data_IF_996183400164
#
_entry.id   IF_996183400164
#
_cell.length_a   1.000
_cell.length_b   1.000
_cell.length_c   1.000
_cell.angle_alpha   90.00
_cell.angle_beta   90.00
_cell.angle_gamma   90.00
#
_symmetry.space_group_name_H-M   'P 1'
#
loop_
_entity.id
_entity.type
_entity.pdbx_description
1 polymer ?
#
# COMPACT_ATOMS: atom_id res chain seq x y z
N UNK A 1 -3.98 -3.13 7.75
CA UNK A 1 -5.17 -3.78 8.49
C UNK A 1 -6.12 -4.29 8.14
N UNK A 2 -6.65 -3.59 6.69
CA UNK A 2 -8.22 -4.38 6.51
C UNK A 2 -7.77 -5.88 5.46
N UNK A 3 -6.47 -5.74 5.05
CA UNK A 3 -5.99 -7.33 4.37
C UNK A 3 -5.71 -8.25 5.44
N UNK A 4 -6.09 -8.13 6.44
CA UNK A 4 -5.64 -9.10 8.08
C UNK A 4 -7.07 -10.52 7.94
N UNK A 5 -6.68 -11.36 7.75
CA UNK A 5 -7.69 -12.48 7.61
C UNK A 5 -9.13 -12.07 8.85
N UNK A 6 -8.39 -11.71 10.02
CA UNK A 6 -9.79 -11.36 10.68
C UNK A 6 -10.65 -10.49 10.28
N UNK A 7 -10.24 -9.05 9.56
CA UNK A 7 -10.93 -7.91 9.57
C UNK A 7 -11.50 -8.21 8.03
N UNK A 8 -10.78 -9.22 6.66
CA UNK A 8 -11.31 -9.05 5.57
C UNK A 8 -12.86 -9.93 5.55
N UNK A 9 -13.13 -10.99 6.43
CA UNK A 9 -14.25 -11.30 6.03
C UNK A 9 -15.47 -10.22 6.41
N UNK A 10 -15.03 -9.47 7.75
CA UNK A 10 -16.02 -8.05 8.38
C UNK A 10 -15.83 -7.07 7.15
N UNK A 11 -15.08 -7.08 6.01
CA UNK A 11 -15.12 -6.02 4.97
C UNK A 11 -16.19 -6.42 3.84
N UNK A 12 -16.08 -7.74 3.79
CA UNK A 12 -17.13 -8.56 2.48
C UNK A 12 -18.40 -8.32 3.33
N UNK A 13 -18.43 -8.46 4.22
CA UNK A 13 -19.85 -8.88 4.92
C UNK A 13 -20.63 -7.38 4.81
N UNK A 14 -19.55 -6.24 5.45
CA UNK A 14 -20.42 -4.98 4.97
C UNK A 14 -20.42 -4.60 3.48
N UNK A 15 -19.62 -4.81 3.26
CA UNK A 15 -18.52 -3.87 1.76
C UNK A 15 -20.79 -3.51 0.62
N UNK A 16 -21.23 -4.69 0.51
CA UNK A 16 -22.77 -4.07 0.00
C UNK A 16 -23.63 -3.29 0.59
N UNK A 17 -23.54 -3.35 1.89
CA UNK A 17 -24.69 -2.23 2.63
C UNK A 17 -23.96 -1.21 3.00
N UNK A 18 -22.76 -0.77 2.48
CA UNK A 18 -22.40 0.50 2.25
C UNK A 18 -22.09 1.14 0.79
N UNK A 19 -22.39 0.08 -0.33
CA UNK A 19 -21.25 0.37 -1.40
C UNK A 19 -20.35 0.79 -1.62
N UNK A 20 -19.53 -0.36 -0.89
CA UNK A 20 -17.97 -0.39 -0.77
C UNK A 20 -17.53 -1.27 -2.42
N UNK A 21 -17.58 -0.67 -3.72
CA UNK A 21 -16.82 -1.06 -4.83
C UNK A 21 -15.36 -1.45 -4.75
N UNK A 22 -14.68 -0.60 -4.15
CA UNK A 22 -13.10 -0.43 -4.61
C UNK A 22 -12.20 -0.93 -2.90
N UNK A 23 -11.34 -1.37 -2.93
CA UNK A 23 -10.64 -2.16 -1.80
C UNK A 23 -8.57 -1.87 -2.30
N UNK A 24 -8.44 -0.96 -1.30
CA UNK A 24 -6.52 -1.19 -1.42
C UNK A 24 -6.54 -2.43 -1.45
N UNK A 25 -5.34 -2.93 -2.24
CA UNK A 25 -4.65 -4.36 -2.25
C UNK A 25 -3.38 -4.04 -1.89
N UNK A 26 -2.81 -4.38 -0.84
CA UNK A 26 -1.13 -3.93 -0.76
C UNK A 26 -0.27 -5.20 -1.63
N UNK A 27 -0.25 -4.92 -2.48
CA UNK A 27 0.85 -5.47 -4.08
C UNK A 27 1.71 -4.34 -3.84
N UNK A 28 2.49 -3.93 -3.02
CA UNK A 28 3.80 -3.35 -2.95
C UNK A 28 4.84 -4.05 -3.92
N UNK A 29 5.57 -3.11 -4.61
CA UNK A 29 6.35 -3.96 -5.89
C UNK A 29 7.70 -3.90 -4.56
N UNK A 30 7.97 -4.49 -3.60
CA UNK A 30 9.90 -5.34 -2.85
C UNK A 30 10.46 -5.40 -4.24
N UNK A 31 10.27 -5.81 -5.52
CA UNK A 31 11.72 -5.15 -6.33
C UNK A 31 11.54 -3.69 -6.71
N UNK A 32 10.57 -2.82 -6.61
CA UNK A 32 10.96 -1.60 -6.32
C UNK A 32 11.88 -1.07 -5.30
N UNK A 33 10.91 -1.82 -3.84
CA UNK A 33 12.32 -1.21 -2.81
C UNK A 33 13.07 -1.70 -2.64
N UNK A 34 13.58 -2.86 -2.94
CA UNK A 34 14.98 -3.54 -2.88
C UNK A 34 15.61 -3.15 -3.93
N UNK A 35 15.35 -2.38 -4.75
CA UNK A 35 16.23 -1.85 -5.84
C UNK A 35 16.78 -0.30 -5.50
N UNK A 36 16.26 0.12 -4.48
CA UNK A 36 16.22 1.77 -3.66
C UNK A 36 17.13 1.98 -2.36
N UNK A 37 16.96 0.48 -1.75
CA UNK A 37 17.88 0.89 -0.31
C UNK A 37 18.37 -0.58 -0.28
N UNK A 38 19.43 -1.63 -0.07
CA UNK A 38 19.69 -2.48 0.14
C UNK A 38 19.34 -2.94 2.07
N UNK A 39 19.78 -1.66 2.68
CA UNK A 39 19.60 -2.25 4.13
C UNK A 39 18.71 -2.64 4.61
N UNK A 40 18.60 -4.04 5.78
CA UNK A 40 17.91 -4.56 6.19
C UNK A 40 17.24 -5.27 5.59
N UNK A 41 17.58 -5.99 4.73
CA UNK A 41 17.24 -7.42 3.92
C UNK A 41 16.27 -8.47 4.07
N UNK A 42 16.53 -8.94 5.36
CA UNK A 42 16.07 -9.54 5.79
C UNK A 42 14.22 -9.30 6.51
N UNK A 43 14.16 -8.52 7.01
CA UNK A 43 12.77 -7.61 7.12
C UNK A 43 12.32 -7.29 5.91
N UNK A 44 12.85 -7.05 5.29
CA UNK A 44 12.16 -6.63 3.75
C UNK A 44 11.89 -7.66 3.12
N UNK A 45 12.50 -9.28 2.52
CA UNK A 45 12.06 -9.95 2.76
C UNK A 45 11.04 -10.39 3.33
N UNK A 46 10.98 -11.22 4.41
CA UNK A 46 9.88 -11.50 5.77
C UNK A 46 8.81 -10.47 5.23
N UNK A 47 8.67 -9.26 5.69
CA UNK A 47 7.27 -8.31 5.40
C UNK A 47 6.98 -8.66 3.84
N UNK A 48 7.90 -8.85 2.87
CA UNK A 48 7.30 -9.26 1.38
C UNK A 48 6.81 -10.37 1.48
N UNK A 49 7.06 -11.45 2.19
CA UNK A 49 6.78 -12.88 2.09
C UNK A 49 5.39 -12.75 2.69
N UNK A 50 4.96 -11.91 3.92
CA UNK A 50 3.54 -11.66 4.46
C UNK A 50 2.81 -10.83 3.83
N UNK A 51 2.88 -10.05 2.77
CA UNK A 51 2.12 -9.29 2.33
C UNK A 51 1.78 -9.67 1.30
N UNK A 52 3.02 -10.41 0.31
CA UNK A 52 2.40 -11.58 -0.46
C UNK A 52 1.10 -12.87 -0.53
N UNK A 53 1.38 -13.56 1.08
CA UNK A 53 0.28 -14.43 1.44
C UNK A 53 -0.95 -13.58 1.89
N UNK A 54 -1.05 -12.63 2.44
CA UNK A 54 -2.39 -11.83 2.33
C UNK A 54 -2.90 -11.28 1.07
N UNK A 55 -2.11 -10.54 0.23
CA UNK A 55 -2.56 -10.43 -1.51
C UNK A 55 -3.14 -11.70 -1.96
N UNK A 56 -2.38 -13.05 -1.61
CA UNK A 56 -3.05 -14.19 -2.38
C UNK A 56 -4.15 -14.90 -1.30
N UNK A 57 -4.14 -14.60 -0.24
CA UNK A 57 -5.81 -14.86 0.71
C UNK A 57 -6.58 -14.20 0.46
N UNK A 58 -6.45 -12.78 0.30
CA UNK A 58 -7.49 -11.61 -0.01
C UNK A 58 -7.68 -11.13 -1.66
N UNK A 59 -6.75 -11.19 -2.60
CA UNK A 59 -7.21 -11.14 -3.60
C UNK A 59 -8.71 -11.93 -4.42
N UNK A 60 -8.61 -13.16 -4.23
CA UNK A 60 -9.70 -14.40 -5.00
C UNK A 60 -10.55 -14.05 -3.88
N UNK A 61 -11.13 -13.20 -3.17
CA UNK A 61 -11.98 -13.33 -2.10
C UNK A 61 -12.55 -11.81 -2.36
N UNK A 62 -12.04 -10.62 -2.96
CA UNK A 62 -11.85 -9.27 -3.25
C UNK A 62 -12.84 -9.44 -4.39
N UNK A 63 -12.35 -10.20 -5.45
CA UNK A 63 -12.76 -10.82 -6.43
C UNK A 63 -14.00 -11.65 -6.63
N UNK A 64 -13.87 -12.70 -5.86
CA UNK A 64 -15.49 -13.13 -5.85
C UNK A 64 -16.85 -12.07 -5.43
N UNK A 65 -16.44 -11.29 -4.69
CA UNK A 65 -17.21 -10.20 -4.21
C UNK A 65 -17.82 -8.93 -4.84
N UNK A 66 -16.88 -8.99 -6.41
CA UNK A 66 -16.84 -7.88 -7.61
C UNK A 66 -16.38 -6.74 -6.73
N UNK A 67 -15.43 -6.83 -5.66
CA UNK A 67 -14.56 -5.61 -5.53
C UNK A 67 -13.42 -5.32 -6.12
N UNK A 68 -13.12 -4.01 -6.89
CA UNK A 68 -12.23 -3.61 -7.26
C UNK A 68 -10.80 -3.24 -6.71
N UNK A 69 -9.88 -3.41 -7.61
CA UNK A 69 -8.83 -3.28 -6.60
C UNK A 69 -7.77 -2.88 -7.76
N UNK A 70 -6.86 -1.74 -7.48
CA UNK A 70 -5.23 -1.06 -7.84
C UNK A 70 -4.80 -2.51 -8.20
N UNK A 71 -3.44 -2.36 -9.65
CA UNK A 71 -3.26 -3.34 -9.95
C UNK A 71 -1.70 -2.92 -9.24
N UNK A 72 -1.19 -1.62 -8.52
CA UNK A 72 -0.27 -1.72 -7.94
C UNK A 72 -0.32 -0.86 -7.42
N UNK A 73 0.50 -0.61 -6.02
CA UNK A 73 0.22 0.49 -5.16
C UNK A 73 1.61 0.56 -5.30
N UNK A 74 1.84 2.77 -5.02
CA UNK A 74 2.55 2.97 -4.19
C UNK A 74 3.39 3.47 -3.66
N UNK A 75 3.92 4.15 -2.85
CA UNK A 75 4.50 5.23 -1.77
C UNK A 75 4.27 4.71 -0.08
N UNK A 76 3.82 2.97 -0.24
CA UNK A 76 3.90 2.87 1.24
C UNK A 76 5.31 2.41 1.96
N UNK A 77 6.14 1.88 1.15
CA UNK A 77 7.73 2.16 1.68
C UNK A 77 8.17 3.62 1.21
N UNK A 78 7.58 4.20 0.99
CA UNK A 78 8.06 5.99 1.02
C UNK A 78 7.97 6.79 1.93
N UNK A 79 7.37 6.47 2.94
CA UNK A 79 6.85 7.12 3.85
C UNK A 79 7.62 8.48 4.16
N UNK A 80 6.88 9.27 4.19
CA UNK A 80 7.37 10.75 4.77
C UNK A 80 8.01 11.35 3.44
N UNK A 81 8.19 10.66 2.69
CA UNK A 81 9.29 11.24 1.32
C UNK A 81 8.67 10.89 -0.19
N UNK A 82 7.37 10.94 -0.42
CA UNK A 82 6.68 11.25 -1.35
C UNK A 82 6.84 12.37 -1.92
N UNK A 83 8.04 13.35 -2.81
CA UNK A 83 7.91 14.52 -2.61
C UNK A 83 7.99 14.62 -4.14
N UNK A 84 8.12 15.40 -4.77
CA UNK A 84 7.86 15.88 -6.43
C UNK A 84 8.53 15.00 -7.04
N UNK A 85 10.59 14.93 -6.82
CA UNK A 85 10.97 14.08 -7.51
C UNK A 85 10.90 12.88 -7.70
N UNK A 86 10.52 12.08 -6.47
CA UNK A 86 9.83 10.86 -6.61
C UNK A 86 8.55 11.05 -7.66
N UNK A 87 7.25 11.81 -7.12
CA UNK A 87 6.44 11.34 -8.52
C UNK A 87 6.35 11.31 -9.61
N UNK A 88 7.65 12.41 -10.00
CA UNK A 88 7.97 12.77 -11.68
C UNK A 88 8.77 11.51 -12.10
N UNK A 89 9.73 10.55 -11.12
CA UNK A 89 9.85 9.15 -11.26
C UNK A 89 9.26 8.30 -11.69
N UNK A 90 8.28 8.54 -10.63
CA UNK A 90 7.35 7.35 -10.46
C UNK A 90 6.24 7.97 -11.91
N UNK A 91 5.90 8.64 -12.17
CA UNK A 91 4.65 8.76 -13.23
C UNK A 91 4.96 8.28 -14.34
N UNK A 92 6.72 8.55 -14.91
CA UNK A 92 7.03 8.55 -15.80
C UNK A 92 8.14 7.01 -16.38
N UNK A 93 7.61 6.36 -15.07
CA UNK A 93 7.61 4.69 -15.23
C UNK A 93 6.48 3.57 -14.70
N UNK A 94 5.52 4.31 -14.53
CA UNK A 94 4.15 3.93 -14.67
C UNK A 94 3.58 2.42 -15.84
N UNK A 95 3.30 1.03 -15.20
CA UNK A 95 2.51 0.01 -15.93
C UNK A 95 1.59 0.29 -16.52
N UNK A 96 1.14 -0.11 -17.43
CA UNK A 96 -0.21 -0.67 -18.12
C UNK A 96 -1.29 -0.78 -17.04
N UNK A 97 -2.48 -0.02 -16.89
CA UNK A 97 -3.44 -0.28 -15.46
C UNK A 97 -3.73 0.86 -14.97
N UNK A 98 -4.16 0.03 -13.93
CA UNK A 98 -4.60 0.78 -12.34
C UNK A 98 -3.57 1.14 -11.39
N UNK A 99 -2.78 2.31 -11.24
CA UNK A 99 -1.87 2.38 -10.22
C UNK A 99 -2.05 3.18 -9.16
N UNK A 100 -2.28 2.91 -7.79
CA UNK A 100 -2.67 3.97 -6.69
C UNK A 100 -1.23 4.11 -6.09
N UNK A 101 -1.27 5.65 -5.58
CA UNK A 101 -0.43 6.37 -4.79
C UNK A 101 -0.78 6.38 -3.38
N UNK A 102 -0.03 6.22 -2.32
CA UNK A 102 -0.54 6.43 -1.24
C UNK A 102 0.37 7.21 -0.50
N UNK A 103 -0.19 8.57 0.14
CA UNK A 103 0.93 9.04 0.93
C UNK A 103 0.35 10.09 1.76
N UNK A 104 0.84 10.72 2.61
CA UNK A 104 0.15 11.53 3.77
C UNK A 104 1.02 12.95 3.53
N UNK A 105 0.29 13.83 2.26
CA UNK A 105 0.66 15.11 1.88
C UNK A 105 0.24 16.02 3.63
N UNK A 106 1.21 16.70 3.92
CA UNK A 106 1.14 18.16 4.50
C UNK A 106 2.21 19.10 4.48
N UNK A 107 1.44 20.30 4.86
CA UNK A 107 2.46 21.18 4.92
C UNK A 107 3.43 21.68 5.53
N UNK A 108 3.09 21.22 6.97
CA UNK A 108 3.84 21.11 8.20
C UNK A 108 3.92 19.95 9.04
N UNK A 109 4.83 19.67 9.81
CA UNK A 109 4.60 18.58 10.89
C UNK A 109 4.24 19.77 11.95
N UNK A 110 3.21 19.23 12.84
CA UNK A 110 3.32 20.13 13.72
C UNK A 110 4.07 19.52 15.05
N UNK A 111 4.68 21.05 15.96
CA UNK A 111 5.95 20.06 16.67
C UNK A 111 5.12 18.91 17.57
N UNK A 112 4.19 19.35 18.06
CA UNK A 112 4.07 18.16 18.99
C UNK A 112 3.84 16.93 18.43
N UNK A 113 3.62 16.45 17.00
CA UNK A 113 3.40 15.18 16.02
C UNK A 113 5.09 14.97 15.90
N UNK A 114 5.80 16.37 15.31
CA UNK A 114 7.06 15.98 15.15
C UNK A 114 7.95 14.89 16.17
N UNK A 115 7.56 15.13 17.48
CA UNK A 115 8.31 14.73 18.45
C UNK A 115 7.78 13.27 18.41
N UNK A 116 6.84 12.88 18.17
CA UNK A 116 6.48 10.86 17.90
C UNK A 116 6.28 10.59 16.88
N UNK A 117 6.66 11.34 15.12
CA UNK A 117 6.79 11.16 14.06
C UNK A 117 8.72 11.10 13.14
N UNK A 118 9.29 10.85 13.85
CA UNK A 118 11.10 11.39 13.85
C UNK A 118 11.04 10.40 12.17
N UNK A 119 11.21 11.62 11.23
CA UNK A 119 11.75 10.89 9.97
C UNK A 119 10.32 11.22 9.16
N UNK A 120 9.18 12.04 9.58
CA UNK A 120 8.17 11.89 8.81
C UNK A 120 8.04 13.77 8.48
#
# INVERSE_FOLDING_TARGET
MHLHPMVLPILLEVAPRYGIRAVRLSRDDLGAALRYDSRHLTRKLFEGVVFRALTAYSAPRLAAAHIVTADRVYGMHQTGHVDERYLLALIGSLPSGVSEIYCHPAEVAPAVLAAYQPGY
#
